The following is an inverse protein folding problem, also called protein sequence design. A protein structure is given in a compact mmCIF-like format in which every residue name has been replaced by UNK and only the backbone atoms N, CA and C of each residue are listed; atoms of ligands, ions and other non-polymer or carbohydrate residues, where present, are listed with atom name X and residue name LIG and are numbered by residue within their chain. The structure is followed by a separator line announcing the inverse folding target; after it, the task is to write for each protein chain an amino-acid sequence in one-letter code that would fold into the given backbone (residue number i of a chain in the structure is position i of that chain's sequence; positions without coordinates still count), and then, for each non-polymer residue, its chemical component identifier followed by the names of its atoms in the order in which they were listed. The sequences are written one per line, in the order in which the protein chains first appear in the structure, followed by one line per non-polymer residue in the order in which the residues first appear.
data_IF_844219209505
#
_entry.id   IF_844219209505
#
_cell.length_a   1.000
_cell.length_b   1.000
_cell.length_c   1.000
_cell.angle_alpha   90.00
_cell.angle_beta   90.00
_cell.angle_gamma   90.00
#
_symmetry.space_group_name_H-M   'P 1'
#
loop_
_entity.id
_entity.type
_entity.pdbx_description
1 polymer ?
#
# COMPACT_ATOMS: atom_id res chain seq x y z
N UNK A 1 -9.53 11.65 0.95
CA UNK A 1 -9.34 10.00 1.62
C UNK A 1 -8.60 10.15 2.78
N UNK A 2 -8.64 9.02 3.72
CA UNK A 2 -7.76 9.46 4.64
C UNK A 2 -7.42 7.94 4.63
N UNK A 3 -5.47 8.14 4.70
CA UNK A 3 -4.48 7.52 4.78
C UNK A 3 -3.85 7.16 5.69
N UNK A 4 -4.07 6.20 6.47
CA UNK A 4 -3.44 6.11 7.95
C UNK A 4 -2.49 4.91 8.22
N UNK A 5 -1.17 5.24 8.29
CA UNK A 5 -0.03 4.40 8.76
C UNK A 5 0.28 4.10 9.89
N UNK A 6 0.85 3.17 10.30
CA UNK A 6 1.42 2.71 11.63
C UNK A 6 2.65 2.27 11.51
N UNK A 7 4.00 3.14 12.21
CA UNK A 7 4.68 2.62 12.14
C UNK A 7 5.70 1.92 13.27
N UNK A 8 6.51 0.84 13.63
CA UNK A 8 6.93 -0.07 14.61
C UNK A 8 8.00 1.42 15.21
N UNK A 9 7.87 1.92 16.36
CA UNK A 9 8.90 2.73 16.75
C UNK A 9 10.50 2.09 16.66
N UNK A 10 11.69 2.42 16.19
CA UNK A 10 12.47 1.67 16.55
C UNK A 10 13.23 3.19 17.14
N UNK A 11 13.92 3.22 18.28
CA UNK A 11 13.79 4.06 19.27
C UNK A 11 15.61 4.54 18.94
N UNK A 12 15.56 5.45 18.46
CA UNK A 12 16.64 6.48 18.29
C UNK A 12 16.46 8.02 17.24
N UNK A 13 16.03 8.74 17.51
CA UNK A 13 16.51 10.36 17.84
C UNK A 13 16.22 11.05 18.59
N UNK A 14 16.14 12.22 19.44
CA UNK A 14 16.02 13.21 20.17
C UNK A 14 15.48 14.46 19.39
N UNK A 15 14.47 15.03 19.25
CA UNK A 15 13.83 15.95 19.30
C UNK A 15 12.83 16.15 19.06
N UNK A 16 11.96 16.92 20.18
CA UNK A 16 10.07 16.63 20.36
C UNK A 16 9.72 15.21 20.34
N UNK A 17 9.37 14.21 21.22
CA UNK A 17 9.42 12.99 20.92
C UNK A 17 7.54 12.86 20.97
N UNK A 18 7.02 13.19 19.30
CA UNK A 18 5.22 12.32 19.13
C UNK A 18 5.75 10.89 19.34
N UNK A 19 5.44 10.74 20.30
CA UNK A 19 5.02 9.23 20.55
C UNK A 19 3.78 8.56 19.93
N UNK A 20 3.09 9.10 19.02
CA UNK A 20 2.23 8.60 18.13
C UNK A 20 2.71 7.31 17.32
N UNK A 21 1.80 6.21 17.85
CA UNK A 21 2.20 4.79 16.89
C UNK A 21 1.44 5.09 15.83
N UNK A 22 0.61 5.90 15.41
CA UNK A 22 -0.05 6.60 14.17
C UNK A 22 0.09 7.78 13.57
N UNK A 23 0.38 7.87 12.39
CA UNK A 23 0.32 9.27 12.05
C UNK A 23 -0.67 9.09 10.64
N UNK A 24 -1.24 10.25 10.17
CA UNK A 24 -2.27 10.31 9.82
C UNK A 24 -2.23 11.70 8.32
N UNK A 25 -2.76 11.43 7.13
CA UNK A 25 -2.64 12.19 5.78
C UNK A 25 -3.44 12.25 5.32
N UNK A 26 -4.03 13.82 5.11
CA UNK A 26 -4.88 14.31 4.20
C UNK A 26 -4.90 14.13 2.58
N UNK A 27 -5.03 13.28 1.88
CA UNK A 27 -4.38 13.30 0.51
C UNK A 27 -5.26 12.22 -0.12
N UNK A 28 -4.93 12.06 -1.05
CA UNK A 28 -5.30 10.60 -1.80
C UNK A 28 -4.50 9.73 -1.96
N UNK A 29 -4.67 8.47 -1.94
CA UNK A 29 -3.81 7.07 -1.97
C UNK A 29 -2.54 7.69 -2.59
N UNK A 30 -2.46 7.99 -4.04
CA UNK A 30 -1.42 7.65 -5.09
C UNK A 30 -0.57 9.05 -4.27
N UNK A 31 -1.27 10.41 -3.86
CA UNK A 31 -0.92 11.43 -3.48
C UNK A 31 0.34 10.85 -1.94
N UNK A 32 -0.54 10.30 -1.13
CA UNK A 32 -0.43 9.81 0.43
C UNK A 32 1.28 9.00 -0.06
N UNK A 33 1.26 7.76 -1.23
CA UNK A 33 2.81 6.99 -1.66
C UNK A 33 3.46 8.12 -1.94
N UNK A 34 2.99 8.57 -2.63
CA UNK A 34 4.02 9.72 -3.12
C UNK A 34 4.64 10.81 -2.23
N UNK A 35 3.92 10.76 -1.09
CA UNK A 35 4.74 11.45 0.28
C UNK A 35 5.64 10.64 1.07
N UNK A 36 5.55 9.46 0.84
CA UNK A 36 6.55 8.17 1.88
C UNK A 36 5.81 7.66 2.46
N UNK A 37 4.15 7.59 2.69
CA UNK A 37 3.38 7.21 3.63
C UNK A 37 3.47 5.57 3.91
N UNK A 38 3.86 4.86 2.56
CA UNK A 38 4.68 3.87 2.92
C UNK A 38 5.68 3.32 3.14
N UNK A 39 6.47 4.23 3.17
CA UNK A 39 7.89 3.99 2.96
C UNK A 39 8.33 3.08 4.25
N UNK A 40 9.26 1.79 4.25
CA UNK A 40 9.40 1.36 5.46
C UNK A 40 8.56 0.45 5.76
N UNK A 41 7.05 0.51 5.36
CA UNK A 41 5.57 -0.04 5.32
C UNK A 41 6.11 -1.77 5.07
N UNK A 42 5.88 -2.56 6.36
CA UNK A 42 6.31 -4.27 5.77
C UNK A 42 4.37 -4.65 5.23
N UNK A 43 3.69 -4.03 5.73
CA UNK A 43 2.74 -4.36 5.63
C UNK A 43 1.65 -2.97 5.15
N UNK A 44 0.82 -3.38 3.81
CA UNK A 44 -0.06 -2.31 3.37
C UNK A 44 -1.39 -2.27 3.03
N UNK A 45 -2.59 -2.23 4.03
CA UNK A 45 -3.41 -2.26 3.89
C UNK A 45 -4.48 -1.59 2.85
N UNK A 46 -5.31 -1.44 2.32
CA UNK A 46 -5.99 -1.07 1.44
C UNK A 46 -7.79 -1.26 1.27
N UNK A 47 -8.55 -0.44 1.36
CA UNK A 47 -9.68 -0.42 1.31
C UNK A 47 -10.20 0.83 0.51
N UNK A 48 -9.98 -0.05 -1.31
CA UNK A 48 -10.79 0.96 -2.01
C UNK A 48 -12.12 1.35 -2.03
N UNK A 49 -12.54 2.63 -2.96
CA UNK A 49 -14.09 2.01 -3.08
C UNK A 49 -14.54 1.67 -4.29
N UNK A 50 -15.52 0.98 -4.57
CA UNK A 50 -16.03 0.48 -5.48
C UNK A 50 -15.30 -0.04 -6.98
N UNK A 51 -14.48 1.17 -7.59
CA UNK A 51 -14.06 1.55 -8.84
C UNK A 51 -12.58 0.70 -8.45
N UNK A 52 -12.36 0.36 -7.22
CA UNK A 52 -11.10 -0.31 -6.89
C UNK A 52 -10.26 0.89 -6.73
N UNK A 53 -8.20 0.27 -6.69
CA UNK A 53 -7.68 1.54 -5.82
C UNK A 53 -7.31 2.37 -7.64
N UNK A 54 -6.58 3.92 -7.13
CA UNK A 54 -6.14 4.49 -8.36
C UNK A 54 -5.14 3.98 -9.04
N UNK A 55 -4.92 3.89 -10.02
CA UNK A 55 -4.19 2.88 -11.39
C UNK A 55 -2.49 3.93 -10.92
N UNK A 56 -2.67 4.89 -10.01
CA UNK A 56 -1.28 4.95 -9.93
C UNK A 56 -0.54 3.86 -8.34
N UNK A 57 -1.57 3.99 -7.45
CA UNK A 57 -1.44 2.88 -6.42
C UNK A 57 -0.86 0.87 -6.96
N UNK A 58 -1.63 0.86 -7.96
CA UNK A 58 -1.55 -0.02 -8.54
C UNK A 58 0.05 -0.40 -9.26
N UNK A 59 -0.01 0.76 -10.00
CA UNK A 59 1.38 0.91 -10.79
C UNK A 59 2.54 1.04 -9.63
N UNK A 60 2.58 1.60 -8.35
CA UNK A 60 3.70 1.60 -7.32
C UNK A 60 3.56 -0.11 -6.89
N UNK A 61 2.64 -0.34 -6.58
CA UNK A 61 2.66 -1.79 -6.19
C UNK A 61 3.35 -2.80 -7.72
N UNK A 62 2.90 -2.72 -8.73
CA UNK A 62 3.93 -3.00 -9.96
C UNK A 62 5.02 -2.89 -10.13
N UNK A 63 5.63 -2.03 -9.47
CA UNK A 63 7.05 -1.65 -9.61
C UNK A 63 7.90 -2.77 -9.15
N UNK A 64 9.09 -3.36 -9.51
CA UNK A 64 10.12 -3.96 -8.72
C UNK A 64 10.58 -3.31 -7.49
N UNK A 65 10.86 -4.21 -6.85
CA UNK A 65 11.93 -4.26 -5.53
C UNK A 65 13.09 -3.53 -5.95
N UNK A 66 13.41 -2.28 -5.61
CA UNK A 66 14.51 -1.79 -5.76
C UNK A 66 15.22 -2.09 -4.62
N UNK A 67 16.14 -2.98 -4.66
CA UNK A 67 17.46 -3.19 -3.25
C UNK A 67 18.22 -2.08 -3.08
N UNK A 68 18.39 -1.32 -3.93
CA UNK A 68 19.61 -0.03 -3.98
C UNK A 68 18.83 1.21 -3.85
N UNK A 69 17.69 1.71 -3.49
CA UNK A 69 16.79 2.67 -3.00
C UNK A 69 17.40 2.78 -1.75
N UNK A 70 18.07 4.19 -1.75
CA UNK A 70 18.39 5.03 -0.27
C UNK A 70 17.23 4.81 0.47
N UNK A 71 17.79 4.76 1.91
CA UNK A 71 16.66 4.68 2.88
C UNK A 71 16.86 6.75 3.47
N UNK A 72 15.50 6.77 3.61
CA UNK A 72 15.14 8.46 4.26
C UNK A 72 14.48 8.50 5.35
N UNK A 73 14.57 9.59 6.44
CA UNK A 73 13.80 9.10 7.30
C UNK A 73 12.74 10.39 6.84
N UNK A 74 13.41 11.36 5.70
CA UNK A 74 12.71 12.56 4.84
C UNK A 74 12.44 12.14 3.76
N UNK A 75 10.87 11.44 3.25
CA UNK A 75 10.26 11.74 2.09
C UNK A 75 10.90 12.06 0.50
N UNK A 76 11.23 13.51 0.90
CA UNK A 76 11.46 14.83 0.61
C UNK A 76 12.26 14.60 -0.34
N UNK A 77 13.41 13.99 0.32
CA UNK A 77 15.05 14.16 -0.24
C UNK A 77 15.02 13.26 -1.44
N UNK A 78 13.83 11.81 -1.23
CA UNK A 78 14.08 11.20 -2.35
C UNK A 78 13.13 11.47 -3.70
N UNK A 79 11.93 12.22 -3.72
CA UNK A 79 11.20 13.23 -4.74
C UNK A 79 12.31 14.70 -5.61
N UNK A 80 13.41 14.79 -4.63
CA UNK A 80 14.45 15.91 -4.96
C UNK A 80 15.17 14.92 -5.93
N UNK A 81 15.85 13.56 -5.97
CA UNK A 81 16.95 13.03 -6.80
C UNK A 81 16.10 13.10 -7.75
N UNK A 82 16.41 13.53 -9.30
CA UNK A 82 15.67 14.09 -10.29
C UNK A 82 14.80 12.88 -10.80
N UNK A 83 14.32 11.96 -10.93
CA UNK A 83 13.65 10.89 -11.16
C UNK A 83 12.62 9.90 -10.26
N UNK A 84 11.91 10.71 -9.66
CA UNK A 84 10.65 10.12 -9.11
C UNK A 84 10.13 8.62 -9.95
N UNK A 85 10.22 8.39 -11.07
CA UNK A 85 10.12 6.97 -11.89
C UNK A 85 10.79 5.65 -11.14
N UNK A 86 12.13 6.30 -10.28
CA UNK A 86 13.01 5.33 -9.90
C UNK A 86 12.71 5.10 -8.44
N UNK A 87 12.01 5.63 -8.20
CA UNK A 87 11.62 5.55 -6.73
C UNK A 87 10.72 4.21 -6.28
N UNK A 88 10.94 2.98 -5.69
CA UNK A 88 9.67 2.71 -5.27
C UNK A 88 8.73 2.88 -4.06
N UNK A 89 7.84 3.50 -3.93
CA UNK A 89 7.16 3.95 -2.50
C UNK A 89 6.51 3.08 -1.98
N UNK A 90 6.46 2.20 -2.28
CA UNK A 90 6.24 0.79 -1.62
C UNK A 90 7.41 -0.46 -1.18
N UNK A 91 8.34 -0.08 -1.69
CA UNK A 91 9.22 -0.57 -1.74
C UNK A 91 9.58 -2.12 -0.90
N UNK A 92 9.49 -1.93 0.45
CA UNK A 92 9.24 -2.59 1.66
C UNK A 92 8.10 -3.53 1.69
N UNK A 93 7.21 -2.79 1.00
CA UNK A 93 5.53 -3.91 1.52
C UNK A 93 5.61 -5.29 0.73
N UNK A 94 5.80 -6.10 2.02
CA UNK A 94 5.96 -7.21 1.49
C UNK A 94 4.41 -8.26 1.71
N UNK A 95 3.72 -7.93 2.32
CA UNK A 95 1.83 -7.93 2.55
C UNK A 95 1.55 -6.91 2.04
N UNK A 96 0.40 -7.42 1.47
CA UNK A 96 -0.48 -6.40 1.07
C UNK A 96 -2.11 -7.26 1.35
N UNK A 97 -3.04 -6.23 1.94
CA UNK A 97 -4.54 -6.65 2.68
C UNK A 97 -5.26 -5.89 1.82
N UNK A 98 -6.06 -6.50 1.28
CA UNK A 98 -6.72 -5.68 0.24
C UNK A 98 -8.48 -6.12 0.72
N UNK A 99 -8.79 -5.12 1.07
CA UNK A 99 -10.66 -5.29 1.57
C UNK A 99 -11.48 -4.85 0.28
N UNK A 100 -12.49 -5.39 0.19
CA UNK A 100 -13.23 -5.16 -1.60
C UNK A 100 -14.50 -5.05 -1.63
N UNK A 101 -15.44 -4.32 -1.42
CA UNK A 101 -17.18 -4.38 -1.70
C UNK A 101 -17.18 -4.57 -2.77
N UNK A 102 -16.53 -4.79 -3.97
CA UNK A 102 -17.03 -4.94 -5.59
C UNK A 102 -15.75 -5.77 -6.36
N UNK A 103 -16.27 -7.20 -6.67
CA UNK A 103 -15.45 -8.31 -7.10
C UNK A 103 -15.07 -7.91 -8.23
N UNK A 104 -15.81 -6.96 -9.05
CA UNK A 104 -15.54 -6.85 -10.55
C UNK A 104 -14.05 -5.72 -10.30
N UNK A 105 -13.81 -5.04 -9.85
CA UNK A 105 -12.55 -4.03 -8.78
C UNK A 105 -11.82 -4.80 -9.11
N UNK A 106 -11.76 -5.50 -7.99
CA UNK A 106 -11.08 -6.72 -7.25
C UNK A 106 -10.37 -7.90 -7.97
N UNK A 107 -11.23 -8.45 -8.65
CA UNK A 107 -10.71 -9.18 -9.80
C UNK A 107 -9.61 -8.28 -11.01
N UNK A 108 -10.25 -6.95 -11.42
CA UNK A 108 -8.97 -6.56 -12.46
C UNK A 108 -7.61 -5.92 -11.74
N UNK A 109 -7.77 -5.20 -10.25
CA UNK A 109 -6.48 -5.52 -9.61
C UNK A 109 -5.73 -6.49 -9.16
N UNK A 110 -6.62 -7.74 -8.95
CA UNK A 110 -6.13 -8.99 -8.70
C UNK A 110 -5.18 -9.00 -9.87
N UNK A 111 -5.87 -9.19 -11.18
CA UNK A 111 -5.09 -9.72 -12.31
C UNK A 111 -3.62 -9.16 -12.79
N UNK A 112 -4.02 -7.49 -12.55
CA UNK A 112 -2.71 -6.52 -12.47
C UNK A 112 -1.56 -6.88 -11.32
N UNK A 113 -1.89 -7.02 -10.20
CA UNK A 113 -1.13 -7.48 -9.31
C UNK A 113 -0.04 -8.84 -9.33
N UNK A 114 -0.55 -10.13 -9.81
CA UNK A 114 -0.43 -11.20 -10.14
C UNK A 114 0.36 -11.06 -11.62
N UNK A 115 -0.17 -10.74 -12.01
CA UNK A 115 0.77 -10.63 -14.22
C UNK A 115 1.92 -9.61 -13.85
N UNK A 116 2.06 -9.01 -12.99
CA UNK A 116 3.27 -7.49 -12.63
C UNK A 116 4.58 -8.46 -12.27
N UNK A 117 5.69 -8.23 -12.68
CA UNK A 117 6.79 -8.81 -12.88
C UNK A 117 7.56 -9.02 -11.15
N UNK A 118 6.58 -8.72 -10.18
CA UNK A 118 6.91 -7.85 -9.22
C UNK A 118 6.97 -9.40 -8.07
N UNK A 119 6.47 -10.59 -8.84
CA UNK A 119 6.06 -11.62 -7.73
C UNK A 119 5.41 -11.92 -6.48
N UNK A 120 4.09 -10.65 -6.81
CA UNK A 120 2.92 -10.83 -5.80
C UNK A 120 1.96 -12.28 -5.93
N UNK A 121 1.79 -12.80 -4.82
CA UNK A 121 1.06 -14.19 -5.19
C UNK A 121 0.16 -13.68 -4.10
N UNK A 122 -1.27 -14.34 -4.85
CA UNK A 122 -2.46 -14.45 -3.73
C UNK A 122 -2.27 -15.46 -3.11
N UNK A 123 -2.13 -15.41 -1.89
CA UNK A 123 -2.47 -16.07 -0.60
C UNK A 123 -3.43 -16.84 -0.33
N UNK A 124 -4.73 -15.81 -0.30
CA UNK A 124 -5.79 -16.23 0.15
C UNK A 124 -7.19 -15.13 -0.45
N UNK A 125 -7.90 -15.35 -0.18
CA UNK A 125 -8.92 -14.59 -0.35
C UNK A 125 -10.62 -15.10 0.05
N UNK A 126 -11.26 -14.27 1.28
CA UNK A 126 -12.16 -14.68 1.37
C UNK A 126 -13.53 -13.61 1.62
N UNK A 127 -14.75 -14.69 1.46
CA UNK A 127 -15.74 -13.36 1.41
C UNK A 127 -16.67 -14.14 2.46
N UNK A 128 -17.35 -12.39 2.66
CA UNK A 128 -17.74 -12.12 4.25
C UNK A 128 -19.06 -11.45 3.42
N UNK A 129 -20.41 -11.77 4.15
CA UNK A 129 -21.87 -11.44 4.22
C UNK A 129 -21.80 -10.26 5.80
N UNK A 130 -21.96 -9.04 5.19
CA UNK A 130 -21.58 -8.36 5.93
C UNK A 130 -23.04 -8.20 5.68
N UNK A 131 -24.14 -7.42 5.34
CA UNK A 131 -25.50 -7.36 4.72
C UNK A 131 -25.95 -8.45 4.27
N UNK A 132 -26.87 -9.06 5.54
CA UNK A 132 -27.70 -10.18 4.81
C UNK A 132 -28.84 -9.62 4.17
N UNK A 133 -29.24 -10.58 2.92
CA UNK A 133 -30.54 -10.02 2.31
C UNK A 133 -30.15 -8.54 1.64
N UNK A 134 -28.75 -8.56 1.51
CA UNK A 134 -28.60 -7.72 -0.04
C UNK A 134 -27.50 -8.32 -0.63
N UNK A 135 -27.08 -7.72 -2.60
CA UNK A 135 -26.27 -8.70 -3.25
C UNK A 135 -24.91 -8.08 -2.63
N UNK A 136 -24.64 -7.62 -1.24
CA UNK A 136 -23.56 -7.04 -1.53
C UNK A 136 -22.30 -8.08 -0.65
N UNK A 137 -21.20 -8.66 -0.89
CA UNK A 137 -20.44 -9.29 -0.62
C UNK A 137 -18.60 -8.75 -0.82
N UNK A 138 -18.42 -8.67 0.61
CA UNK A 138 -16.96 -8.12 1.12
C UNK A 138 -16.01 -8.68 0.84
N UNK A 139 -14.68 -8.59 0.19
CA UNK A 139 -13.74 -9.48 0.04
C UNK A 139 -12.66 -9.26 1.04
N UNK A 140 -12.16 -10.13 1.52
CA UNK A 140 -10.68 -9.75 1.97
C UNK A 140 -9.79 -10.98 1.49
N UNK A 141 -8.79 -10.34 0.80
CA UNK A 141 -7.43 -10.76 0.12
C UNK A 141 -6.14 -10.67 0.79
N UNK A 142 -5.51 -11.41 0.81
CA UNK A 142 -3.99 -11.13 1.14
C UNK A 142 -3.10 -12.25 0.24
N UNK A 143 -2.32 -10.72 -0.31
CA UNK A 143 -1.15 -11.23 -1.29
C UNK A 143 0.01 -11.00 -0.91
N UNK A 144 1.47 -12.14 -0.66
CA UNK A 144 2.69 -11.90 -0.48
C UNK A 144 3.56 -11.79 -1.44
N UNK A 145 4.30 -10.90 -1.46
CA UNK A 145 5.55 -10.77 -2.36
C UNK A 145 6.56 -11.59 -2.13
N UNK A 146 7.17 -11.98 -2.78
CA UNK A 146 8.69 -13.11 -3.30
C UNK A 146 9.68 -11.80 -3.05
N UNK A 147 10.27 -11.87 -1.87
CA UNK A 147 11.32 -11.19 -1.54
C UNK A 147 12.58 -11.96 -2.31
#
# INVERSE_FOLDING_TARGET
VLAASASSANNNYRHGKDTSKATYLIASAADALKQGQALGAQVLVVDPPRRGMEVEVVNELCKPINRHQPYTEDPMFLAVQEDDTKVNWVNDVTRLIYVSCSFDSFARDCEQLLNSPTGWMLKSATGYILFPGSDHLETVAIFERRV
#
